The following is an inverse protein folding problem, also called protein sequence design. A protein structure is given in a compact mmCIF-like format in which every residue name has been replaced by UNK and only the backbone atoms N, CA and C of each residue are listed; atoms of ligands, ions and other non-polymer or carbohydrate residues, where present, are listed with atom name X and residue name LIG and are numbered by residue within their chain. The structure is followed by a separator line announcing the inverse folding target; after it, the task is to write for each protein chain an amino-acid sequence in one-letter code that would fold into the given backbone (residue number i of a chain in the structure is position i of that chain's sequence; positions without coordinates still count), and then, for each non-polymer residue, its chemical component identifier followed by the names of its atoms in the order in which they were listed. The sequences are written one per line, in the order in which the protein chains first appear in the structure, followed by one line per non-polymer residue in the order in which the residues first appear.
data_IF_866769977794
#
_entry.id   IF_866769977794
#
_cell.length_a   1.000
_cell.length_b   1.000
_cell.length_c   1.000
_cell.angle_alpha   90.00
_cell.angle_beta   90.00
_cell.angle_gamma   90.00
#
_symmetry.space_group_name_H-M   'P 1'
#
loop_
_entity.id
_entity.type
_entity.pdbx_description
1 polymer ?
#
# COMPACT_ATOMS: atom_id res chain seq x y z
N UNK A 1 11.23 -5.68 24.20
CA UNK A 1 10.07 -5.64 23.37
C UNK A 1 9.30 -6.78 22.87
N UNK A 2 7.99 -7.26 22.91
CA UNK A 2 7.76 -8.22 22.21
C UNK A 2 5.92 -7.74 21.16
N UNK A 3 5.62 -8.28 20.29
CA UNK A 3 4.70 -7.78 19.77
C UNK A 3 3.40 -8.28 20.23
N UNK A 4 2.38 -7.91 21.20
CA UNK A 4 1.09 -8.42 21.81
C UNK A 4 -0.35 -8.61 20.82
N UNK A 5 0.04 -7.60 19.87
CA UNK A 5 -1.56 -7.71 19.20
C UNK A 5 -1.29 -7.34 17.56
N UNK A 6 -2.14 -8.06 16.91
CA UNK A 6 -2.46 -7.26 15.60
C UNK A 6 -3.64 -6.82 15.15
N UNK A 7 -4.03 -6.13 14.76
CA UNK A 7 -5.62 -5.53 14.87
C UNK A 7 -5.77 -4.93 13.42
N UNK A 8 -6.70 -5.22 12.51
CA UNK A 8 -7.31 -5.31 10.83
C UNK A 8 -8.20 -3.56 11.00
N UNK A 9 -7.82 -2.88 10.03
CA UNK A 9 -9.07 -1.66 10.07
C UNK A 9 -9.30 -1.62 8.98
N UNK A 10 -10.35 -1.11 8.44
CA UNK A 10 -11.24 -1.02 7.13
C UNK A 10 -12.04 0.37 7.36
N UNK A 11 -11.29 1.58 6.95
CA UNK A 11 -12.26 2.78 6.79
C UNK A 11 -12.68 3.22 5.69
N UNK A 12 -12.03 2.14 4.28
CA UNK A 12 -12.88 2.06 3.25
C UNK A 12 -12.90 1.24 2.83
N UNK A 13 -14.21 0.64 1.74
CA UNK A 13 -14.24 -0.62 1.43
C UNK A 13 -12.87 -1.47 0.80
N UNK A 14 -12.17 -0.77 0.41
CA UNK A 14 -10.86 -0.94 -0.66
C UNK A 14 -9.86 -1.25 0.32
N UNK A 15 -9.83 -0.23 1.14
CA UNK A 15 -8.53 0.00 2.45
C UNK A 15 -8.56 -1.08 3.46
N UNK A 16 -7.71 -1.93 3.42
CA UNK A 16 -6.83 -2.59 4.21
C UNK A 16 -5.66 -2.21 5.24
N UNK A 17 -5.57 -1.45 6.60
CA UNK A 17 -4.69 -1.39 6.94
C UNK A 17 -4.82 -2.45 8.25
N UNK A 18 -3.36 -2.42 9.11
CA UNK A 18 -2.92 -3.26 10.08
C UNK A 18 -2.23 -2.34 11.49
N UNK A 19 -2.68 -2.33 12.76
CA UNK A 19 -1.76 -1.93 13.98
C UNK A 19 -1.04 -2.90 14.70
N UNK A 20 -0.04 -3.08 14.58
CA UNK A 20 0.98 -3.94 15.62
C UNK A 20 1.08 -3.11 16.77
N UNK A 21 0.33 -4.09 17.76
CA UNK A 21 1.29 -3.61 19.51
C UNK A 21 1.61 -3.74 19.86
N UNK A 22 2.71 -3.63 21.04
CA UNK A 22 4.15 -4.23 21.49
C UNK A 22 3.01 -4.23 22.66
N UNK A 23 4.08 -4.91 23.63
CA UNK A 23 4.33 -5.05 25.34
C UNK A 23 4.41 -4.08 25.53
N UNK A 24 4.89 -3.35 25.06
CA UNK A 24 5.40 -1.88 25.55
C UNK A 24 4.87 -0.88 25.49
N UNK A 25 3.58 -1.02 24.85
CA UNK A 25 2.57 0.24 24.27
C UNK A 25 3.33 1.19 22.86
N UNK A 26 4.41 0.97 22.36
CA UNK A 26 4.54 1.18 20.85
C UNK A 26 3.71 0.68 20.50
N UNK A 27 3.52 1.39 18.86
CA UNK A 27 2.43 0.65 17.88
C UNK A 27 2.81 0.94 16.73
N UNK A 28 2.89 0.36 15.80
CA UNK A 28 2.84 0.51 14.18
C UNK A 28 2.07 0.78 13.12
N UNK A 29 1.94 1.12 12.07
CA UNK A 29 0.85 1.42 11.16
C UNK A 29 1.37 0.44 9.60
N UNK A 30 0.28 -0.16 9.05
CA UNK A 30 0.94 -0.65 7.65
C UNK A 30 -0.46 -1.14 7.25
N UNK A 31 -0.35 -1.30 5.40
CA UNK A 31 -1.54 -1.38 4.41
C UNK A 31 -1.01 -2.26 4.16
N UNK A 32 -2.35 -3.12 3.67
CA UNK A 32 -1.93 -4.66 3.82
C UNK A 32 -2.90 -4.75 2.13
N UNK A 33 -3.70 -3.66 1.65
CA UNK A 33 -4.52 -3.57 0.55
C UNK A 33 -3.90 -4.11 -0.55
N UNK A 34 -5.11 -5.00 -1.03
CA UNK A 34 -5.08 -5.86 -2.42
C UNK A 34 -5.85 -5.99 -3.04
N UNK A 35 -5.90 -5.53 -4.45
CA UNK A 35 -7.50 -4.82 -5.23
C UNK A 35 -7.81 -5.80 -5.32
N UNK A 36 -9.26 -6.06 -5.22
CA UNK A 36 -10.48 -7.16 -5.87
C UNK A 36 -9.89 -8.61 -4.72
N UNK A 37 -9.11 -8.50 -3.88
CA UNK A 37 -9.07 -9.56 -3.30
C UNK A 37 -8.77 -8.82 -1.42
N UNK A 38 -9.98 -8.54 -0.88
CA UNK A 38 -9.43 -7.77 0.39
C UNK A 38 -9.69 -9.03 1.60
N UNK A 39 -10.75 -9.58 1.04
CA UNK A 39 -10.99 -11.19 2.47
C UNK A 39 -9.31 -11.63 2.17
N UNK A 40 -9.17 -12.32 1.17
CA UNK A 40 -8.08 -13.24 0.78
C UNK A 40 -6.58 -12.65 1.80
N UNK A 41 -6.45 -11.57 1.70
CA UNK A 41 -5.34 -10.79 2.67
C UNK A 41 -5.74 -10.51 4.12
N UNK A 42 -6.88 -10.25 4.12
CA UNK A 42 -6.98 -10.79 5.79
C UNK A 42 -7.01 -11.38 6.15
N UNK A 43 -7.03 -12.69 5.51
CA UNK A 43 -6.88 -13.75 6.49
C UNK A 43 -5.17 -14.40 6.31
N UNK A 44 -4.48 -14.32 5.05
CA UNK A 44 -3.26 -13.94 5.06
C UNK A 44 -2.24 -13.25 6.35
N UNK A 45 -2.67 -12.30 6.97
CA UNK A 45 -2.69 -11.19 7.40
C UNK A 45 -3.16 -12.23 8.78
N UNK A 46 -4.03 -12.83 9.28
CA UNK A 46 -3.95 -13.93 10.54
C UNK A 46 -3.41 -15.24 10.79
N UNK A 47 -3.60 -15.31 9.64
CA UNK A 47 -1.95 -16.69 9.67
C UNK A 47 -0.83 -16.46 10.10
N UNK A 48 -0.16 -15.11 9.66
CA UNK A 48 1.00 -14.76 9.68
C UNK A 48 0.84 -13.99 11.56
N UNK A 49 -0.02 -13.84 11.74
CA UNK A 49 -0.08 -13.48 13.13
C UNK A 49 0.26 -14.27 14.21
N UNK A 50 -0.40 -15.52 13.78
CA UNK A 50 0.07 -17.03 14.73
C UNK A 50 1.76 -16.96 15.03
N UNK A 51 2.65 -16.43 14.20
CA UNK A 51 3.63 -16.75 14.06
C UNK A 51 4.78 -15.27 14.77
N UNK A 52 3.45 -14.11 14.50
CA UNK A 52 4.39 -12.65 15.14
C UNK A 52 4.33 -12.38 16.34
N UNK A 53 2.62 -13.00 16.83
CA UNK A 53 2.87 -12.74 18.14
C UNK A 53 3.75 -13.19 19.31
N UNK A 54 4.09 -12.71 20.34
CA UNK A 54 5.61 -12.66 21.06
C UNK A 54 7.08 -12.52 20.68
N UNK A 55 7.37 -12.35 19.57
CA UNK A 55 8.66 -12.05 18.98
C UNK A 55 8.69 -10.63 18.87
N UNK A 56 10.22 -10.34 19.20
CA UNK A 56 10.76 -9.37 18.90
C UNK A 56 10.71 -8.31 17.47
N UNK A 57 9.66 -7.03 17.70
CA UNK A 57 9.55 -6.53 16.19
C UNK A 57 10.69 -6.01 15.56
N UNK A 58 11.44 -5.79 16.20
CA UNK A 58 12.94 -5.11 16.01
C UNK A 58 13.67 -6.02 14.68
N UNK A 59 13.68 -7.15 14.52
CA UNK A 59 14.25 -8.51 14.13
C UNK A 59 13.25 -8.16 12.26
N UNK A 60 13.53 -7.39 11.89
CA UNK A 60 12.48 -7.11 10.71
C UNK A 60 12.78 -8.05 9.56
N UNK A 61 13.82 -7.65 8.95
CA UNK A 61 14.95 -8.64 8.27
C UNK A 61 14.40 -10.31 8.44
N UNK A 62 14.57 -11.04 10.04
CA UNK A 62 14.07 -12.19 10.48
C UNK A 62 13.34 -12.23 10.16
N UNK A 63 12.25 -11.86 10.65
CA UNK A 63 11.08 -11.74 10.33
C UNK A 63 10.11 -11.82 8.62
N UNK A 64 10.84 -10.82 7.67
CA UNK A 64 10.82 -11.14 6.39
C UNK A 64 10.89 -12.31 5.35
N UNK A 65 12.24 -12.38 5.83
CA UNK A 65 12.96 -13.88 5.26
C UNK A 65 12.08 -14.99 6.16
N UNK A 66 11.25 -15.04 6.95
CA UNK A 66 11.11 -16.50 7.82
C UNK A 66 9.24 -16.41 6.71
N UNK A 67 8.80 -15.14 6.79
CA UNK A 67 7.31 -15.56 6.49
C UNK A 67 7.37 -16.00 4.43
N UNK A 68 8.52 -14.89 3.98
CA UNK A 68 8.41 -15.19 2.71
C UNK A 68 9.37 -16.69 2.47
N UNK A 69 10.30 -17.44 2.91
CA UNK A 69 10.79 -18.24 2.45
C UNK A 69 10.34 -20.01 3.22
N UNK A 70 9.54 -19.28 4.35
CA UNK A 70 9.23 -20.82 5.56
C UNK A 70 7.70 -21.30 5.35
N UNK A 71 7.01 -20.44 3.94
CA UNK A 71 5.32 -20.65 3.39
C UNK A 71 5.97 -22.20 2.54
N UNK A 72 6.84 -22.29 2.50
CA UNK A 72 6.96 -23.62 1.26
C UNK A 72 7.07 -23.37 -0.16
N UNK A 73 5.49 -22.56 0.06
CA UNK A 73 5.88 -21.84 -1.92
C UNK A 73 5.57 -20.53 -1.11
N UNK A 74 6.74 -19.69 -2.16
CA UNK A 74 6.95 -18.36 -2.08
C UNK A 74 6.06 -17.32 -2.50
N UNK A 75 5.73 -16.50 -1.81
CA UNK A 75 5.02 -15.03 -2.45
C UNK A 75 3.72 -14.94 -3.27
N UNK A 76 3.77 -14.42 -4.31
CA UNK A 76 2.25 -14.46 -4.77
C UNK A 76 1.24 -13.05 -4.37
N UNK A 77 0.39 -12.54 -5.28
CA UNK A 77 -0.04 -11.20 -4.50
C UNK A 77 -0.64 -10.92 -3.05
N UNK A 78 -0.92 -12.41 -2.90
CA UNK A 78 -2.02 -12.11 -1.42
C UNK A 78 -1.24 -11.88 -0.34
N UNK A 79 0.03 -13.11 0.07
CA UNK A 79 0.69 -13.20 1.04
C UNK A 79 2.02 -11.80 1.16
N UNK A 80 2.58 -11.40 -0.49
CA UNK A 80 2.97 -10.40 -0.73
C UNK A 80 2.47 -8.90 0.09
N UNK A 81 1.06 -8.75 -0.25
CA UNK A 81 0.70 -7.67 0.20
C UNK A 81 0.16 -7.73 1.79
N UNK A 82 0.21 -9.15 2.21
CA UNK A 82 0.36 -9.24 3.65
C UNK A 82 1.27 -8.64 4.42
N UNK A 83 2.45 -9.31 3.48
CA UNK A 83 3.85 -9.05 4.33
C UNK A 83 4.03 -7.51 4.18
N UNK A 84 3.67 -7.20 3.35
CA UNK A 84 4.08 -5.88 2.68
C UNK A 84 3.85 -4.77 3.87
N UNK A 85 2.40 -4.71 4.43
CA UNK A 85 1.53 -4.05 5.40
C UNK A 85 2.57 -4.21 7.06
N UNK A 86 3.00 -5.84 7.10
CA UNK A 86 3.50 -6.29 8.16
C UNK A 86 4.69 -5.64 8.26
N UNK A 87 5.62 -5.50 7.04
CA UNK A 87 6.66 -4.70 6.95
C UNK A 87 6.58 -3.41 7.16
N UNK A 88 5.82 -2.83 6.94
CA UNK A 88 5.69 -1.22 7.14
C UNK A 88 5.15 -1.26 8.46
N UNK A 89 4.47 -2.00 9.16
CA UNK A 89 4.24 -1.74 10.36
C UNK A 89 5.43 -1.61 11.47
N UNK A 90 6.14 -2.82 11.17
CA UNK A 90 7.69 -3.33 11.70
C UNK A 90 8.53 -1.77 11.41
N UNK A 91 8.93 -1.56 10.49
CA UNK A 91 10.03 -0.30 10.56
C UNK A 91 8.69 0.90 10.92
N UNK A 92 7.27 1.12 11.41
CA UNK A 92 6.83 2.20 12.17
C UNK A 92 7.51 2.25 13.45
N UNK A 93 7.18 0.97 14.00
CA UNK A 93 7.69 0.17 15.31
C UNK A 93 8.99 0.93 15.59
N UNK A 94 10.14 0.34 14.78
CA UNK A 94 11.68 0.71 14.82
C UNK A 94 11.80 2.37 14.74
N UNK A 95 11.15 2.81 13.86
CA UNK A 95 11.12 4.37 14.15
C UNK A 95 11.13 5.16 15.11
N UNK A 96 9.79 4.48 15.71
CA UNK A 96 8.99 4.94 17.01
C UNK A 96 10.14 4.50 18.39
N UNK A 97 10.98 3.31 18.16
CA UNK A 97 11.42 2.72 19.06
C UNK A 97 13.09 3.80 19.31
N UNK A 98 13.20 4.11 18.24
CA UNK A 98 14.61 4.59 18.04
C UNK A 98 14.57 6.12 17.93
N UNK A 99 12.97 6.84 17.96
CA UNK A 99 12.83 8.58 18.29
C UNK A 99 13.08 8.91 16.79
N UNK A 100 13.27 8.21 15.94
CA UNK A 100 13.40 9.20 14.33
C UNK A 100 12.67 8.22 13.67
N UNK A 101 12.48 9.14 11.99
CA UNK A 101 11.78 9.07 11.08
C UNK A 101 13.11 7.41 10.34
N UNK A 102 11.76 6.81 9.79
CA UNK A 102 12.05 5.38 9.07
C UNK A 102 13.27 5.88 7.99
N UNK A 103 13.41 6.87 7.63
CA UNK A 103 14.53 6.98 6.67
C UNK A 103 15.64 7.39 7.19
N UNK A 104 15.33 7.64 8.21
CA UNK A 104 17.57 7.85 9.35
C UNK A 104 17.88 6.35 9.50
N UNK A 105 16.85 6.00 9.84
CA UNK A 105 17.12 3.93 9.87
C UNK A 105 17.99 3.78 8.46
N UNK A 106 17.60 4.08 7.55
CA UNK A 106 17.07 3.39 5.86
C UNK A 106 18.70 4.48 5.32
N UNK A 107 19.80 4.87 6.09
CA UNK A 107 21.09 5.35 5.99
C UNK A 107 20.97 6.55 5.60
N UNK A 108 19.84 7.35 6.02
CA UNK A 108 19.78 9.19 6.13
C UNK A 108 18.82 9.97 4.58
N UNK A 109 18.66 10.98 4.55
CA UNK A 109 17.63 11.17 3.51
C UNK A 109 19.63 11.99 2.33
N UNK A 110 18.82 11.53 1.25
CA UNK A 110 19.68 11.94 0.18
C UNK A 110 19.17 13.25 -0.65
N UNK A 111 17.86 13.68 -0.36
CA UNK A 111 17.05 15.00 -0.63
C UNK A 111 16.42 15.79 -0.11
N UNK A 112 16.05 16.45 -0.05
CA UNK A 112 14.83 17.51 1.24
C UNK A 112 13.86 17.03 0.53
N UNK A 113 13.20 17.26 -0.50
CA UNK A 113 11.74 16.76 -1.42
C UNK A 113 12.11 15.72 -2.28
N UNK A 114 10.68 15.73 -2.63
CA UNK A 114 10.41 14.72 -3.50
C UNK A 114 9.46 14.99 -4.96
N UNK A 115 9.34 15.09 -5.61
CA UNK A 115 8.60 15.71 -6.65
C UNK A 115 7.50 14.19 -6.90
N UNK A 116 6.23 14.99 -6.57
CA UNK A 116 5.05 14.29 -6.79
C UNK A 116 4.17 14.52 -8.22
N UNK A 117 3.23 13.22 -8.59
CA UNK A 117 2.50 13.54 -9.86
C UNK A 117 1.45 13.76 -9.44
N UNK A 118 0.00 13.81 -9.80
CA UNK A 118 -1.03 13.90 -9.66
C UNK A 118 -1.84 12.96 -10.40
N UNK A 119 -2.39 12.06 -9.73
CA UNK A 119 -3.71 11.16 -10.84
C UNK A 119 -4.77 12.60 -11.53
N UNK A 120 -5.07 12.66 -12.75
CA UNK A 120 -5.80 13.42 -12.87
C UNK A 120 -7.10 12.52 -13.64
N UNK A 121 -6.93 11.28 -13.66
CA UNK A 121 -8.45 10.31 -13.61
C UNK A 121 -9.29 11.04 -15.04
N UNK A 122 -9.13 10.71 -15.97
CA UNK A 122 -10.23 10.65 -17.40
C UNK A 122 -11.57 9.66 -16.97
N UNK A 123 -12.08 10.26 -16.68
CA UNK A 123 -13.61 9.08 -16.32
C UNK A 123 -14.71 8.44 -17.43
N UNK A 124 -14.25 8.67 -18.71
CA UNK A 124 -14.60 8.41 -20.12
C UNK A 124 -14.74 9.28 -20.77
N UNK A 125 -15.59 9.19 -22.27
CA UNK A 125 -15.19 9.97 -23.47
C UNK A 125 -16.63 10.95 -23.40
N UNK A 126 -17.53 10.99 -22.69
CA UNK A 126 -18.70 11.79 -23.02
C UNK A 126 -18.40 13.31 -22.23
N UNK A 127 -19.12 14.41 -23.07
CA UNK A 127 -18.57 15.72 -22.49
C UNK A 127 -18.63 15.94 -21.08
N UNK A 128 -19.58 15.50 -20.59
CA UNK A 128 -19.98 16.09 -18.82
C UNK A 128 -18.53 14.70 -18.50
N UNK A 129 -17.88 14.07 -18.70
CA UNK A 129 -16.72 13.30 -18.37
C UNK A 129 -15.79 13.85 -18.91
N UNK A 130 -15.45 14.50 -19.96
CA UNK A 130 -14.28 15.56 -19.82
C UNK A 130 -14.36 17.16 -20.03
N UNK A 131 -15.52 17.21 -19.09
CA UNK A 131 -15.53 18.46 -18.36
C UNK A 131 -15.36 18.54 -17.24
N UNK A 132 -15.75 17.39 -16.51
CA UNK A 132 -15.08 17.16 -15.00
C UNK A 132 -13.31 16.88 -15.16
N UNK A 133 -12.87 16.21 -15.84
CA UNK A 133 -11.69 16.21 -15.75
C UNK A 133 -10.81 17.70 -16.11
N UNK A 134 -11.44 18.28 -17.07
CA UNK A 134 -11.12 19.43 -17.11
C UNK A 134 -10.92 20.38 -15.62
N UNK A 135 -12.36 20.47 -14.76
CA UNK A 135 -11.85 21.13 -13.83
C UNK A 135 -11.30 20.44 -12.85
N UNK A 136 -10.85 19.45 -12.88
CA UNK A 136 -10.22 18.47 -11.88
C UNK A 136 -8.36 18.86 -11.96
N UNK A 137 -7.94 19.30 -13.34
CA UNK A 137 -6.79 19.59 -13.68
C UNK A 137 -6.65 20.94 -13.31
N UNK A 138 -7.38 21.97 -13.26
CA UNK A 138 -7.43 23.05 -13.19
C UNK A 138 -7.16 23.43 -11.56
N UNK A 139 -8.40 22.54 -10.41
CA UNK A 139 -7.81 22.57 -9.42
C UNK A 139 -6.26 22.25 -8.97
N UNK A 140 -5.72 20.50 -9.92
CA UNK A 140 -4.55 20.25 -9.42
C UNK A 140 -3.34 21.71 -10.31
N UNK A 141 -3.89 22.04 -11.05
CA UNK A 141 -2.94 23.33 -11.81
C UNK A 141 -2.53 24.13 -10.69
N UNK A 142 -3.91 24.14 -9.96
CA UNK A 142 -3.90 25.70 -8.88
C UNK A 142 -3.14 24.90 -7.48
N UNK A 143 -2.83 23.63 -7.55
CA UNK A 143 -2.21 23.20 -6.02
C UNK A 143 -0.87 23.09 -6.42
N UNK A 144 -0.44 23.38 -7.82
CA UNK A 144 0.84 23.29 -8.32
C UNK A 144 1.45 22.64 -8.72
N UNK A 145 0.82 21.35 -9.12
CA UNK A 145 1.23 19.92 -9.87
C UNK A 145 1.62 20.16 -11.13
N UNK A 146 2.65 19.71 -11.90
CA UNK A 146 3.15 20.37 -12.69
C UNK A 146 3.41 18.40 -13.81
N UNK A 147 2.70 17.63 -13.18
CA UNK A 147 2.89 16.02 -13.60
C UNK A 147 1.93 15.68 -13.39
N UNK A 148 1.38 14.85 -14.32
CA UNK A 148 -0.40 14.34 -14.53
C UNK A 148 -0.01 12.80 -14.82
N UNK A 149 -1.15 11.70 -13.97
CA UNK A 149 -1.21 10.55 -14.77
C UNK A 149 -2.59 9.98 -15.34
N UNK A 150 -3.15 9.62 -15.88
CA UNK A 150 -4.11 9.28 -16.17
C UNK A 150 -4.44 7.83 -16.77
N UNK A 151 -5.41 7.43 -17.31
CA UNK A 151 -5.60 5.91 -17.99
C UNK A 151 -6.85 6.54 -19.02
N UNK A 152 -6.87 5.78 -19.95
CA UNK A 152 -7.58 5.58 -21.02
C UNK A 152 -9.31 5.73 -20.42
N UNK A 153 -9.95 6.66 -21.37
CA UNK A 153 -11.50 6.90 -20.90
C UNK A 153 -12.09 5.28 -21.31
N UNK A 154 -13.22 4.69 -20.34
CA UNK A 154 -14.46 3.92 -20.22
C UNK A 154 -14.33 2.91 -19.35
N UNK A 155 -14.66 1.90 -19.58
CA UNK A 155 -15.12 0.45 -18.82
C UNK A 155 -13.95 -0.17 -19.11
N UNK A 156 -12.57 -0.52 -18.33
CA UNK A 156 -11.83 -1.42 -18.43
C UNK A 156 -12.79 -2.88 -18.55
N UNK A 157 -12.21 -3.60 -19.43
CA UNK A 157 -12.97 -4.76 -19.68
C UNK A 157 -11.07 -5.46 -19.63
N UNK A 158 -11.33 -6.68 -18.86
CA UNK A 158 -9.95 -7.18 -18.75
C UNK A 158 -9.65 -8.06 -20.22
N UNK A 159 -10.19 -7.87 -21.27
CA UNK A 159 -10.13 -8.34 -22.74
C UNK A 159 -10.85 -7.71 -23.45
N UNK A 160 -10.47 -6.19 -24.36
CA UNK A 160 -10.67 -5.31 -24.94
C UNK A 160 -11.24 -6.56 -26.44
N UNK A 161 -11.89 -6.21 -27.24
CA UNK A 161 -12.34 -7.00 -27.98
C UNK A 161 -11.37 -6.33 -29.59
N UNK A 162 -10.49 -6.89 -30.76
CA UNK A 162 -9.67 -6.59 -31.40
C UNK A 162 -10.46 -5.04 -32.18
N UNK A 163 -11.60 -4.90 -32.47
CA UNK A 163 -12.50 -4.16 -32.94
C UNK A 163 -11.59 -2.66 -32.05
N UNK A 164 -12.20 -2.50 -30.89
CA UNK A 164 -11.81 -1.70 -29.90
C UNK A 164 -10.22 -1.23 -29.74
N UNK A 165 -9.24 -2.03 -29.68
CA UNK A 165 -8.18 -2.16 -29.71
C UNK A 165 -7.19 -1.25 -30.78
N UNK A 166 -8.26 -1.59 -31.67
CA UNK A 166 -7.76 -1.33 -33.40
C UNK A 166 -8.00 0.30 -33.69
N UNK A 167 -9.24 0.53 -32.68
CA UNK A 167 -9.32 2.20 -32.83
C UNK A 167 -8.36 3.27 -32.34
N UNK A 168 -7.35 2.64 -31.61
CA UNK A 168 -5.84 3.40 -30.93
C UNK A 168 -5.02 3.21 -31.56
N UNK A 169 -4.88 2.49 -32.93
CA UNK A 169 -3.65 2.49 -33.39
C UNK A 169 -3.57 3.18 -34.99
#
# INVERSE_FOLDING_TARGET
MKIAKIEQFFPRQRMRLIKISTDTGLSGWGETTLEGKPKSTMGAVEELAGYLIGKDPLRIEHHWQQIYRSAFFRGGSVLMSALSGIDQALWDIAGKHYGVPVHRLLGGPVRDRVRVYAHWGIGGDTDEALAAAKERLDELLKYGYTAFKSGPGGKWRGHEPPKVIDAFV
#
